data_IF_276491590737
#
_entry.id   IF_276491590737
#
_cell.length_a   1.000
_cell.length_b   1.000
_cell.length_c   1.000
_cell.angle_alpha   90.00
_cell.angle_beta   90.00
_cell.angle_gamma   90.00
#
_symmetry.space_group_name_H-M   'P 1'
#
loop_
_entity.id
_entity.type
_entity.pdbx_description
1 polymer ?
#
# COMPACT_ATOMS: atom_id res chain seq x y z
N UNK A 1 -11.76 -1.87 12.57
CA UNK A 1 -11.33 -3.09 11.88
C UNK A 1 -10.00 -2.52 12.07
N UNK A 2 -9.14 -3.23 12.77
CA UNK A 2 -7.32 -2.69 12.53
C UNK A 2 -7.27 -3.62 11.07
N UNK A 3 -6.22 -2.44 10.01
CA UNK A 3 -5.93 -3.42 8.92
C UNK A 3 -4.67 -4.31 9.34
N UNK A 4 -4.79 -5.30 9.68
CA UNK A 4 -3.72 -5.68 9.66
C UNK A 4 -2.71 -5.48 8.30
N UNK A 5 -0.85 -4.38 8.93
CA UNK A 5 -0.99 -4.04 8.42
C UNK A 5 0.50 -5.29 7.65
N UNK A 6 0.84 -5.56 6.33
CA UNK A 6 2.08 -6.29 5.84
C UNK A 6 3.12 -5.13 5.58
N UNK A 7 3.85 -6.03 6.96
CA UNK A 7 5.32 -5.26 6.73
C UNK A 7 5.92 -5.50 5.82
N UNK A 8 7.06 -5.15 5.56
CA UNK A 8 8.30 -4.67 4.62
C UNK A 8 8.61 -6.00 3.54
N UNK A 9 9.00 -6.98 5.02
CA UNK A 9 10.02 -8.19 5.00
C UNK A 9 8.56 -9.31 4.71
N UNK A 10 7.31 -9.03 5.40
CA UNK A 10 6.14 -10.14 5.02
C UNK A 10 5.69 -9.74 3.42
N UNK A 11 5.80 -8.96 3.22
CA UNK A 11 5.66 -8.08 1.78
C UNK A 11 6.15 -9.28 0.79
N UNK A 12 8.01 -9.27 0.62
CA UNK A 12 8.55 -10.18 -0.30
C UNK A 12 8.56 -11.17 -0.22
N UNK A 13 7.34 -11.82 1.00
CA UNK A 13 6.98 -13.53 1.56
C UNK A 13 6.00 -13.94 0.42
N UNK A 14 5.05 -12.70 0.23
CA UNK A 14 3.54 -12.13 -0.59
C UNK A 14 3.84 -12.57 -1.61
N UNK A 15 4.83 -11.28 -2.50
CA UNK A 15 5.38 -11.69 -3.70
C UNK A 15 5.60 -13.03 -4.11
N UNK A 16 5.75 -14.15 -3.61
CA UNK A 16 6.44 -15.76 -3.96
C UNK A 16 5.22 -15.84 -3.46
N UNK A 17 3.89 -16.17 -3.50
CA UNK A 17 2.84 -16.49 -3.50
C UNK A 17 1.97 -16.50 -4.39
N UNK A 18 2.44 -15.23 -4.61
CA UNK A 18 1.25 -14.37 -5.78
C UNK A 18 1.71 -14.57 -7.11
N UNK A 19 2.99 -14.70 -7.11
CA UNK A 19 3.81 -15.72 -8.36
C UNK A 19 3.50 -16.86 -8.51
N UNK A 20 3.88 -17.74 -7.13
CA UNK A 20 4.24 -19.10 -7.43
C UNK A 20 2.84 -20.00 -6.09
N UNK A 21 1.96 -19.99 -6.19
CA UNK A 21 0.83 -20.74 -5.49
C UNK A 21 1.28 -21.88 -5.09
N UNK A 22 0.54 -22.30 -4.43
CA UNK A 22 1.04 -23.15 -3.58
C UNK A 22 2.49 -24.42 -3.34
N UNK A 23 3.08 -22.90 -2.76
CA UNK A 23 4.46 -23.25 -2.59
C UNK A 23 4.76 -23.63 -0.66
N UNK A 24 5.54 -24.20 -0.97
CA UNK A 24 6.85 -25.12 0.38
C UNK A 24 7.68 -23.79 1.01
N UNK A 25 7.28 -24.39 2.00
CA UNK A 25 8.14 -23.04 2.70
C UNK A 25 9.80 -22.88 2.53
N UNK A 26 10.29 -24.16 1.93
CA UNK A 26 11.82 -24.49 1.24
C UNK A 26 11.67 -23.93 -0.18
N UNK A 27 10.87 -23.74 -0.85
CA UNK A 27 10.53 -22.99 -2.27
C UNK A 27 10.88 -21.72 -1.82
N UNK A 28 9.96 -21.03 -1.23
CA UNK A 28 10.05 -19.45 -0.47
C UNK A 28 11.29 -19.34 -0.17
N UNK A 29 12.31 -20.16 0.85
CA UNK A 29 13.32 -19.87 1.43
C UNK A 29 14.35 -19.65 0.04
N UNK A 30 14.19 -20.51 -1.01
CA UNK A 30 15.17 -20.80 -2.41
C UNK A 30 15.40 -19.15 -3.02
N UNK A 31 13.86 -19.15 -2.90
CA UNK A 31 13.68 -17.71 -4.20
C UNK A 31 14.34 -16.26 -3.56
N UNK A 32 14.21 -16.95 -2.66
CA UNK A 32 14.17 -14.50 -1.38
C UNK A 32 15.62 -15.15 -0.86
N UNK A 33 16.37 -16.01 -0.92
CA UNK A 33 17.83 -16.40 -0.17
C UNK A 33 18.68 -15.57 -1.73
N UNK A 34 18.28 -15.63 -2.64
CA UNK A 34 19.53 -14.65 -3.37
C UNK A 34 19.42 -13.44 -3.61
N UNK A 35 18.48 -12.78 -3.13
CA UNK A 35 18.10 -11.37 -3.16
C UNK A 35 18.60 -10.70 -1.96
N UNK A 36 18.22 -11.57 -0.75
CA UNK A 36 17.59 -11.21 0.69
C UNK A 36 18.80 -11.77 1.78
N UNK A 37 19.44 -12.79 1.50
CA UNK A 37 20.41 -13.48 2.05
C UNK A 37 19.26 -14.01 3.68
N UNK A 38 18.26 -14.19 3.39
CA UNK A 38 17.62 -14.53 4.78
C UNK A 38 17.90 -16.18 4.85
N UNK A 39 17.82 -16.29 6.10
CA UNK A 39 17.74 -17.74 6.95
C UNK A 39 16.25 -18.44 6.90
N UNK A 40 16.13 -19.85 6.89
CA UNK A 40 15.05 -20.50 6.57
C UNK A 40 14.40 -20.03 8.07
N UNK A 41 15.20 -20.12 9.26
CA UNK A 41 14.36 -19.31 10.03
C UNK A 41 13.88 -18.27 10.21
N UNK A 42 14.04 -17.31 9.79
CA UNK A 42 13.42 -16.05 9.09
C UNK A 42 12.35 -16.16 8.71
N UNK A 43 12.58 -16.64 7.22
CA UNK A 43 11.14 -17.39 6.70
C UNK A 43 10.30 -17.85 7.38
N UNK A 44 10.51 -19.23 7.80
CA UNK A 44 9.68 -19.31 9.25
C UNK A 44 8.95 -18.56 9.69
N UNK A 45 9.87 -17.41 10.38
CA UNK A 45 8.87 -16.88 11.44
C UNK A 45 7.93 -15.77 10.78
N UNK A 46 8.53 -14.95 9.61
CA UNK A 46 7.72 -14.65 8.58
C UNK A 46 6.45 -15.03 8.08
N UNK A 47 6.78 -16.57 8.33
CA UNK A 47 5.29 -17.32 7.39
C UNK A 47 4.22 -17.67 8.21
N UNK A 48 4.77 -17.80 9.86
CA UNK A 48 4.05 -17.35 10.84
C UNK A 48 3.15 -16.43 11.32
N UNK A 49 4.03 -15.44 11.17
CA UNK A 49 3.24 -14.02 11.08
C UNK A 49 2.01 -13.59 10.32
N UNK A 50 2.12 -14.28 8.80
CA UNK A 50 1.29 -13.99 7.89
C UNK A 50 0.12 -14.92 7.91
N UNK A 51 0.59 -16.16 8.43
CA UNK A 51 -0.49 -17.03 8.98
C UNK A 51 -1.49 -16.99 9.90
N UNK A 52 -0.49 -16.13 10.96
CA UNK A 52 -1.86 -15.48 12.42
C UNK A 52 -2.61 -14.37 11.91
N UNK A 53 -1.63 -13.43 10.87
CA UNK A 53 -2.65 -12.38 10.02
C UNK A 53 -3.97 -12.73 9.11
N UNK A 54 -4.03 -13.98 8.67
CA UNK A 54 -4.57 -14.34 7.61
C UNK A 54 -4.83 -13.98 6.40
N UNK A 55 -3.31 -13.36 6.32
CA UNK A 55 -2.73 -13.29 4.78
C UNK A 55 -2.38 -14.58 3.84
N UNK A 56 -2.27 -16.16 4.56
CA UNK A 56 -1.63 -16.94 3.65
C UNK A 56 -2.96 -18.04 4.35
N UNK A 57 -2.98 -19.35 4.16
CA UNK A 57 -3.34 -20.56 4.19
C UNK A 57 -2.25 -21.34 4.37
N UNK A 58 -2.53 -22.45 5.48
CA UNK A 58 -1.71 -23.70 5.55
C UNK A 58 -2.23 -24.77 5.32
N UNK A 59 -1.80 -25.75 4.54
CA UNK A 59 -2.20 -26.95 4.00
C UNK A 59 -1.17 -28.38 3.87
N UNK A 60 -1.69 -29.53 4.72
CA UNK A 60 -0.39 -30.48 5.09
C UNK A 60 -0.99 -31.69 4.36
N UNK A 61 -0.08 -31.77 2.71
CA UNK A 61 -0.39 -33.05 1.71
C UNK A 61 0.65 -33.62 2.06
N UNK A 62 0.71 -35.02 2.36
CA UNK A 62 1.75 -36.05 2.50
C UNK A 62 2.80 -36.02 3.59
N UNK A 63 2.79 -35.62 4.40
CA UNK A 63 3.48 -34.66 5.61
C UNK A 63 4.68 -33.39 5.12
N UNK A 64 3.98 -32.89 4.20
CA UNK A 64 4.71 -31.29 3.94
C UNK A 64 3.69 -30.08 3.71
N UNK A 65 4.07 -29.28 4.05
CA UNK A 65 3.18 -27.85 3.97
C UNK A 65 3.34 -27.19 3.12
N UNK A 66 2.12 -26.89 2.38
CA UNK A 66 2.10 -26.24 1.54
C UNK A 66 1.14 -24.83 1.74
N UNK A 67 1.49 -23.37 1.13
CA UNK A 67 1.29 -22.36 1.76
C UNK A 67 0.52 -21.50 0.52
N UNK A 68 -0.28 -20.66 0.57
CA UNK A 68 -1.13 -20.06 -1.02
C UNK A 68 -1.58 -18.51 0.00
N UNK A 69 -1.75 -17.85 -0.59
CA UNK A 69 -1.88 -16.39 -0.42
C UNK A 69 -3.81 -16.41 -0.56
N UNK A 70 -4.12 -15.50 1.23
CA UNK A 70 -5.64 -15.56 1.40
C UNK A 70 -6.09 -14.41 0.33
N UNK A 71 -5.35 -13.61 0.32
CA UNK A 71 -5.30 -12.07 -0.40
C UNK A 71 -5.00 -11.65 -1.60
N UNK A 72 -5.26 -11.13 -2.91
CA UNK A 72 -4.78 -10.84 -4.15
C UNK A 72 -4.07 -9.75 -4.12
N UNK A 73 -2.71 -10.07 -4.81
CA UNK A 73 -1.95 -9.10 -5.03
C UNK A 73 -2.67 -7.51 -5.05
N UNK A 74 -3.23 -7.54 -6.34
CA UNK A 74 -4.21 -6.13 -6.70
C UNK A 74 -4.68 -5.78 -5.48
N UNK A 75 -5.60 -6.52 -4.83
CA UNK A 75 -6.45 -6.22 -3.30
C UNK A 75 -5.88 -5.55 -2.34
N UNK A 76 -4.61 -6.21 -2.54
CA UNK A 76 -3.86 -5.69 -0.98
C UNK A 76 -3.49 -4.48 -1.52
N UNK A 77 -2.58 -4.25 -2.41
CA UNK A 77 -2.18 -3.13 -2.97
C UNK A 77 -3.27 -1.80 -3.36
N UNK A 78 -4.72 -2.58 -3.20
CA UNK A 78 -5.85 -0.85 -3.75
C UNK A 78 -6.14 -0.31 -2.34
N UNK A 79 -6.09 -1.77 -0.92
CA UNK A 79 -5.76 -1.40 0.35
C UNK A 79 -4.83 -0.47 0.98
N UNK A 80 -3.52 -0.55 0.61
CA UNK A 80 -2.78 0.01 0.76
C UNK A 80 -2.46 1.33 0.28
N UNK A 81 -2.98 1.83 -0.75
CA UNK A 81 -3.30 3.28 -1.83
C UNK A 81 -4.67 3.76 -0.85
N UNK A 82 -5.57 2.97 -0.58
CA UNK A 82 -6.41 3.92 0.08
C UNK A 82 -6.09 4.43 1.08
N UNK A 83 -5.84 3.37 2.01
CA UNK A 83 -4.94 3.63 3.42
C UNK A 83 -4.00 5.11 3.56
N UNK A 84 -3.22 4.77 2.43
CA UNK A 84 -2.14 6.11 2.23
C UNK A 84 -2.99 7.24 1.66
N UNK A 85 -4.09 7.39 0.87
CA UNK A 85 -5.01 8.53 0.57
C UNK A 85 -5.69 8.72 2.11
N UNK A 86 -6.51 8.20 2.67
CA UNK A 86 -7.09 8.42 3.76
C UNK A 86 -6.34 9.23 4.98
N UNK A 87 -5.13 9.27 5.23
CA UNK A 87 -4.20 9.08 5.94
C UNK A 87 -3.34 11.11 5.73
N UNK A 88 -3.82 11.63 4.17
CA UNK A 88 -3.51 12.61 4.29
C UNK A 88 -4.43 13.42 3.52
N UNK A 89 -4.28 14.84 3.62
CA UNK A 89 -4.97 15.97 3.28
C UNK A 89 -5.71 15.34 1.48
N UNK A 90 -6.91 15.90 1.45
CA UNK A 90 -7.19 15.32 0.19
C UNK A 90 -6.91 16.05 -0.83
N UNK A 91 -6.62 17.54 -0.87
CA UNK A 91 -5.52 18.82 -1.32
C UNK A 91 -4.49 18.02 -1.81
N UNK A 92 -4.06 17.56 -1.61
CA UNK A 92 -2.53 16.99 -1.88
C UNK A 92 -2.43 15.85 -2.21
N UNK A 93 -3.55 15.10 -2.87
CA UNK A 93 -3.76 13.56 -3.60
C UNK A 93 -3.42 14.02 -4.75
N UNK A 94 -3.22 14.82 -5.59
CA UNK A 94 -2.49 15.38 -6.91
C UNK A 94 -1.48 15.70 -6.83
N UNK A 95 -1.02 16.62 -5.98
CA UNK A 95 0.29 16.54 -5.82
C UNK A 95 1.66 15.02 -5.55
N UNK A 96 0.83 14.38 -4.81
CA UNK A 96 1.49 12.86 -4.55
C UNK A 96 1.22 12.07 -6.48
N UNK A 97 -0.07 11.71 -6.70
CA UNK A 97 0.15 11.32 -8.11
C UNK A 97 1.66 12.23 -9.28
N UNK A 98 1.44 13.68 -9.41
CA UNK A 98 2.61 14.06 -10.31
C UNK A 98 3.55 13.57 -9.43
N UNK A 99 4.19 13.49 -8.39
CA UNK A 99 5.33 13.39 -7.71
C UNK A 99 5.55 11.68 -8.30
N UNK A 100 4.41 10.85 -8.20
CA UNK A 100 4.70 9.46 -8.82
C UNK A 100 5.36 9.56 -9.72
N UNK A 101 4.49 10.34 -11.05
CA UNK A 101 4.81 10.00 -12.21
C UNK A 101 6.18 10.78 -12.73
N UNK A 102 6.83 11.61 -12.13
CA UNK A 102 8.19 12.92 -12.08
C UNK A 102 8.81 11.44 -11.75
N UNK A 103 8.73 10.34 -10.80
CA UNK A 103 9.98 9.94 -9.88
C UNK A 103 10.17 8.59 -10.62
N UNK A 104 9.17 8.24 -11.65
CA UNK A 104 9.15 6.76 -11.84
C UNK A 104 9.17 6.55 -13.20
N UNK A 105 9.42 5.27 -13.78
CA UNK A 105 9.03 4.72 -15.21
C UNK A 105 8.48 4.42 -15.54
N UNK A 106 7.93 5.14 -16.65
CA UNK A 106 6.07 3.62 -17.35
C UNK A 106 6.44 3.87 -18.91
N UNK A 107 6.30 3.01 -19.21
CA UNK A 107 5.78 2.92 -20.50
C UNK A 107 5.40 3.53 -21.40
N UNK A 108 5.35 3.73 -22.65
CA UNK A 108 4.19 4.89 -23.17
C UNK A 108 3.06 4.46 -23.50
N UNK A 109 3.00 3.18 -23.69
CA UNK A 109 1.30 2.47 -23.71
C UNK A 109 0.63 2.85 -21.92
N UNK A 110 1.50 2.76 -20.82
CA UNK A 110 0.90 3.02 -19.61
C UNK A 110 0.54 4.78 -19.67
N UNK A 111 1.61 5.71 -19.82
CA UNK A 111 1.46 6.85 -20.21
C UNK A 111 0.07 7.95 -20.76
N UNK A 112 -0.02 6.85 -22.05
CA UNK A 112 -1.29 6.89 -22.90
C UNK A 112 -2.80 6.63 -21.98
N UNK A 113 -2.82 5.78 -21.24
CA UNK A 113 -3.79 5.00 -20.67
C UNK A 113 -3.57 6.08 -19.27
N UNK A 114 -2.85 6.48 -18.75
CA UNK A 114 -3.34 7.43 -17.33
C UNK A 114 -3.47 8.85 -18.34
N UNK A 115 -3.12 9.27 -19.25
CA UNK A 115 -3.88 10.68 -19.95
C UNK A 115 -5.06 10.43 -20.22
N UNK A 116 -5.34 9.33 -20.71
CA UNK A 116 -7.42 9.58 -21.43
C UNK A 116 -8.04 9.32 -19.82
N UNK A 117 -7.34 8.72 -18.50
CA UNK A 117 -8.34 8.65 -17.67
C UNK A 117 -8.32 9.77 -16.61
N UNK A 118 -7.02 10.59 -17.24
CA UNK A 118 -6.92 12.37 -16.46
C UNK A 118 -7.56 12.94 -17.13
N UNK A 119 -7.90 12.93 -18.38
CA UNK A 119 -9.01 13.67 -19.81
C UNK A 119 -10.03 13.62 -19.19
N UNK A 120 -10.52 12.28 -19.16
CA UNK A 120 -12.05 12.33 -18.62
C UNK A 120 -12.55 12.39 -17.40
N UNK A 121 -11.56 12.26 -16.07
CA UNK A 121 -11.83 12.87 -15.07
C UNK A 121 -11.98 14.41 -14.78
N UNK A 122 -11.09 15.17 -15.96
CA UNK A 122 -10.96 16.58 -15.94
C UNK A 122 -12.00 17.20 -16.05
N UNK A 123 -13.00 16.51 -17.48
CA UNK A 123 -14.22 16.62 -17.78
C UNK A 123 -15.33 17.16 -16.55
N UNK A 124 -15.29 16.62 -15.75
CA UNK A 124 -16.22 16.66 -14.52
C UNK A 124 -15.70 16.98 -12.97
N UNK A 125 -14.44 17.37 -13.60
CA UNK A 125 -13.63 17.59 -12.27
C UNK A 125 -14.08 19.40 -11.38
N UNK A 126 -14.15 18.85 -10.44
CA UNK A 126 -14.37 20.57 -9.63
C UNK A 126 -12.96 21.31 -9.95
N UNK A 127 -12.66 22.69 -10.01
CA UNK A 127 -11.96 23.64 -9.98
C UNK A 127 -11.42 23.57 -8.50
N UNK A 128 -11.69 23.37 -7.34
CA UNK A 128 -11.03 23.34 -6.29
C UNK A 128 -11.61 21.84 -5.57
N UNK A 129 -10.26 21.23 -4.64
CA UNK A 129 -10.98 20.59 -3.50
C UNK A 129 -10.66 21.10 -2.18
N UNK A 130 -11.78 21.12 -1.39
CA UNK A 130 -12.05 21.59 -0.20
C UNK A 130 -11.47 20.77 0.76
N UNK A 131 -10.11 21.38 1.88
CA UNK A 131 -9.91 19.89 2.98
C UNK A 131 -10.74 19.13 3.54
N UNK A 132 -10.36 18.07 3.82
CA UNK A 132 -11.24 17.25 4.74
C UNK A 132 -10.76 16.58 5.79
N UNK A 133 -9.49 17.39 6.54
CA UNK A 133 -8.94 17.27 7.60
C UNK A 133 -9.60 17.52 9.11
N UNK A 134 -9.16 17.14 9.99
CA UNK A 134 -9.63 17.39 11.35
C UNK A 134 -8.94 18.41 11.53
N UNK A 135 -9.28 19.24 12.69
CA UNK A 135 -8.61 20.90 13.14
C UNK A 135 -7.58 20.60 13.93
N UNK A 136 -6.49 21.27 13.19
CA UNK A 136 -5.29 20.91 13.87
C UNK A 136 -4.33 19.83 13.45
N UNK A 137 -4.83 19.00 12.30
CA UNK A 137 -4.20 18.07 11.66
C UNK A 137 -3.53 18.26 9.89
N UNK A 138 -4.14 19.81 9.41
CA UNK A 138 -3.69 20.07 8.55
C UNK A 138 -2.53 20.94 8.19
N UNK A 139 -1.88 21.29 7.28
CA UNK A 139 -0.79 21.88 6.74
C UNK A 139 -1.06 22.53 5.62
N UNK A 140 -2.09 22.17 4.99
CA UNK A 140 -2.75 22.92 3.43
C UNK A 140 -2.99 24.77 3.51
N UNK A 141 -3.02 25.45 4.99
CA UNK A 141 -3.19 26.82 5.12
C UNK A 141 -4.65 27.52 4.09
N UNK A 142 -4.99 26.70 3.48
CA UNK A 142 -5.95 27.11 2.75
C UNK A 142 -7.35 27.09 4.19
N UNK A 143 -7.86 26.27 4.61
CA UNK A 143 -8.91 25.88 5.80
C UNK A 143 -8.68 25.61 7.23
N UNK A 144 -7.53 25.01 7.47
CA UNK A 144 -7.28 24.91 8.92
C UNK A 144 -7.12 25.67 9.89
N UNK A 145 -6.72 27.39 9.52
CA UNK A 145 -7.12 28.05 10.71
C UNK A 145 -7.62 27.78 11.52
N UNK A 146 -7.04 27.24 12.79
CA UNK A 146 -7.56 27.28 14.45
C UNK A 146 -8.54 28.56 14.48
N UNK A 147 -9.69 28.76 14.42
CA UNK A 147 -10.28 30.22 14.94
C UNK A 147 -9.75 30.45 16.68
N UNK A 148 -8.87 29.62 17.14
CA UNK A 148 -8.21 29.31 18.50
C UNK A 148 -7.23 30.28 18.39
N UNK A 149 -6.27 30.46 17.35
CA UNK A 149 -5.35 31.41 17.25
C UNK A 149 -5.54 32.35 17.16
N UNK A 150 -6.37 32.87 16.66
CA UNK A 150 -7.26 34.64 16.79
C UNK A 150 -6.95 35.27 18.03
N UNK A 151 -6.95 34.39 18.78
CA UNK A 151 -7.47 34.60 20.47
C UNK A 151 -5.69 34.95 21.10
N UNK A 152 -5.22 34.86 20.31
CA UNK A 152 -3.81 35.01 20.86
C UNK A 152 -2.96 35.54 20.66
N UNK A 153 -2.74 36.56 19.57
CA UNK A 153 -2.28 37.50 19.34
C UNK A 153 -3.29 38.96 19.60
N UNK A 154 -4.51 39.24 20.15
CA UNK A 154 -5.08 40.27 20.67
C UNK A 154 -4.68 40.45 22.15
N UNK A 155 -3.52 40.32 22.94
CA UNK A 155 -2.56 40.65 24.06
C UNK A 155 -1.37 41.08 23.83
#
# INVERSE_FOLDING_TARGET
>A
MEQQNISQAEWQVMRVFWAYPHSRSTEVVERLEADFDWKPATVKTLLNRLKTKEFISMEKIEGKFYYDALILEDEHLENSWRTLLDNMCNTKHGDLVISILESNQFSQTDLSRILDVVKEKQVQAPKTIQCNCPPGQCTCGAHCQDETNQSKMAE
#
